data_IF_781727563266
#
_entry.id   IF_781727563266
#
_cell.length_a   1.000
_cell.length_b   1.000
_cell.length_c   1.000
_cell.angle_alpha   90.00
_cell.angle_beta   90.00
_cell.angle_gamma   90.00
#
_symmetry.space_group_name_H-M   'P 1'
#
loop_
_entity.id
_entity.type
_entity.pdbx_description
1 polymer ?
#
# COMPACT_ATOMS: atom_id res chain seq x y z
N UNK A 1 -0.14 -9.97 19.56
CA UNK A 1 0.72 -8.78 18.30
C UNK A 1 -0.57 -7.40 18.52
N UNK A 2 -0.13 -6.34 18.32
CA UNK A 2 -1.32 -5.38 17.82
C UNK A 2 -1.29 -5.63 16.36
N UNK A 3 -2.74 -5.30 15.72
CA UNK A 3 -2.95 -5.42 14.30
C UNK A 3 -2.19 -4.49 13.36
N UNK A 4 -1.73 -4.81 12.03
CA UNK A 4 -1.54 -3.95 11.03
C UNK A 4 -1.84 -4.08 9.97
N UNK A 5 -2.65 -3.26 9.38
CA UNK A 5 -3.45 -2.31 8.60
C UNK A 5 -2.90 -1.95 7.31
N UNK A 6 -2.99 -2.89 6.06
CA UNK A 6 -2.37 -1.92 4.96
C UNK A 6 -3.53 -1.06 4.16
N UNK A 7 -3.52 0.18 3.56
CA UNK A 7 -4.38 0.71 3.09
C UNK A 7 -3.79 1.30 1.66
N UNK A 8 -4.19 0.51 0.86
CA UNK A 8 -3.56 1.06 -0.47
C UNK A 8 -4.97 0.76 -1.92
N UNK A 9 -4.02 1.32 -3.36
CA UNK A 9 -5.27 1.56 -4.13
C UNK A 9 -4.52 -0.20 -5.77
N UNK A 10 -5.56 -0.74 -5.89
CA UNK A 10 -4.88 -1.07 -7.42
C UNK A 10 -4.82 -0.51 -8.79
N UNK A 11 -3.55 -0.70 -8.97
CA UNK A 11 -3.20 -0.09 -10.08
C UNK A 11 -3.38 -0.82 -11.78
N UNK A 12 -2.96 -0.11 -12.88
CA UNK A 12 -2.74 -1.34 -14.01
C UNK A 12 -1.89 -2.32 -13.77
N UNK A 13 -0.81 -1.74 -12.59
CA UNK A 13 0.55 -3.04 -12.33
C UNK A 13 0.14 -3.49 -11.17
N UNK A 14 0.34 -4.74 -10.66
CA UNK A 14 -0.47 -5.65 -10.13
C UNK A 14 0.74 -5.35 -8.98
N UNK A 15 2.23 -5.41 -9.29
CA UNK A 15 4.05 -5.97 -8.42
C UNK A 15 3.62 -4.31 -7.65
N UNK A 16 3.13 -3.12 -8.51
CA UNK A 16 3.68 -2.06 -7.72
C UNK A 16 2.83 -2.43 -6.22
N UNK A 17 1.80 -3.07 -6.45
CA UNK A 17 0.91 -3.62 -4.67
C UNK A 17 1.73 -4.29 -4.25
N UNK A 18 2.01 -5.78 -5.00
CA UNK A 18 2.90 -6.79 -4.19
C UNK A 18 4.15 -6.37 -3.74
N UNK A 19 4.79 -5.79 -4.38
CA UNK A 19 6.29 -5.16 -4.13
C UNK A 19 6.66 -4.75 -3.29
N UNK A 20 5.39 -3.36 -2.77
CA UNK A 20 5.69 -2.43 -1.63
C UNK A 20 5.61 -3.46 -0.70
N UNK A 21 4.34 -4.07 -0.66
CA UNK A 21 3.87 -5.02 0.84
C UNK A 21 4.90 -5.90 0.99
N UNK A 22 5.44 -6.69 0.05
CA UNK A 22 6.80 -7.51 -0.25
C UNK A 22 7.89 -6.98 0.55
N UNK A 23 8.54 -5.57 -0.09
CA UNK A 23 9.08 -5.05 0.34
C UNK A 23 8.89 -4.21 2.40
N UNK A 24 7.71 -4.01 2.51
CA UNK A 24 7.66 -3.48 4.19
C UNK A 24 7.59 -4.67 4.69
N UNK A 25 7.26 -5.80 4.43
CA UNK A 25 7.75 -7.02 5.34
C UNK A 25 8.94 -7.21 5.48
N UNK A 26 9.52 -7.44 4.26
CA UNK A 26 11.14 -7.25 5.04
C UNK A 26 11.68 -6.50 5.66
N UNK A 27 10.83 -5.43 5.88
CA UNK A 27 11.48 -4.03 6.95
C UNK A 27 10.66 -4.62 7.88
N UNK A 28 9.72 -5.00 8.33
CA UNK A 28 9.62 -5.45 9.74
C UNK A 28 7.92 -5.31 9.52
N UNK A 29 7.50 -4.55 8.89
CA UNK A 29 5.84 -4.19 8.70
C UNK A 29 5.33 -5.22 8.22
N UNK A 30 4.57 -6.14 8.67
CA UNK A 30 3.82 -7.38 8.18
C UNK A 30 2.26 -7.03 8.56
N UNK A 31 1.45 -6.74 7.50
CA UNK A 31 0.10 -6.41 7.50
C UNK A 31 -0.88 -7.91 7.69
N UNK A 32 -1.37 -7.85 8.67
CA UNK A 32 -2.64 -8.78 9.03
C UNK A 32 -3.79 -8.44 8.12
N UNK A 33 -4.12 -7.29 7.34
CA UNK A 33 -5.27 -6.77 7.31
C UNK A 33 -5.23 -5.83 5.94
N UNK A 34 -5.32 -6.34 4.46
CA UNK A 34 -5.68 -5.42 3.33
C UNK A 34 -6.74 -4.89 3.10
N UNK A 35 -6.95 -3.55 3.11
CA UNK A 35 -8.13 -2.86 1.99
C UNK A 35 -7.22 -2.46 0.73
N UNK A 36 -7.88 -2.48 -0.20
CA UNK A 36 -7.56 -2.81 -1.34
C UNK A 36 -8.59 -1.76 -2.56
N UNK A 37 -8.38 -0.61 -2.45
CA UNK A 37 -9.64 0.52 -3.50
C UNK A 37 -8.69 -0.21 -5.09
N UNK A 38 -10.44 -0.75 -5.39
CA UNK A 38 -10.17 -1.32 -6.73
C UNK A 38 -11.19 -0.21 -7.60
N UNK A 39 -10.37 0.23 -8.52
CA UNK A 39 -11.20 1.20 -9.81
C UNK A 39 -12.16 0.15 -10.41
N UNK A 40 -13.22 0.92 -10.72
CA UNK A 40 -14.47 -0.27 -11.57
C UNK A 40 -13.60 -0.52 -12.95
N UNK A 41 -12.89 0.13 -13.36
CA UNK A 41 -11.93 0.26 -15.31
C UNK A 41 -11.22 -0.59 -14.91
N UNK A 42 -10.91 -1.15 -13.67
CA UNK A 42 -9.76 -2.27 -13.66
C UNK A 42 -9.56 -3.86 -14.41
N UNK A 43 -8.66 -3.83 -15.00
CA UNK A 43 -8.66 -5.53 -15.11
C UNK A 43 -8.92 -6.54 -14.20
N UNK A 44 -10.05 -7.54 -14.37
CA UNK A 44 -10.21 -8.71 -13.59
C UNK A 44 -8.39 -9.31 -13.18
N UNK A 45 -7.81 -9.39 -14.38
CA UNK A 45 -6.34 -10.48 -14.01
C UNK A 45 -5.61 -9.38 -13.51
N UNK A 46 -5.85 -8.03 -13.21
CA UNK A 46 -4.82 -7.35 -12.03
C UNK A 46 -5.12 -7.47 -10.83
N UNK A 47 -6.45 -7.47 -10.34
CA UNK A 47 -7.25 -7.85 -9.22
C UNK A 47 -6.73 -9.17 -8.73
N UNK A 48 -7.06 -10.05 -9.96
CA UNK A 48 -6.97 -11.96 -9.11
C UNK A 48 -5.22 -11.50 -8.87
N UNK A 49 -4.31 -10.86 -9.80
CA UNK A 49 -2.90 -11.47 -9.44
C UNK A 49 -2.45 -11.04 -8.13
N UNK A 50 -3.25 -9.54 -7.75
CA UNK A 50 -2.42 -8.99 -6.40
C UNK A 50 -3.54 -10.10 -5.32
N UNK A 51 -4.82 -10.22 -5.25
CA UNK A 51 -5.62 -11.48 -4.50
C UNK A 51 -4.48 -12.74 -4.45
N UNK A 52 -3.72 -13.33 -5.44
CA UNK A 52 -3.53 -14.65 -5.42
C UNK A 52 -1.66 -14.56 -4.75
N UNK A 53 -1.19 -13.43 -4.45
CA UNK A 53 0.35 -13.01 -4.43
C UNK A 53 -0.24 -12.95 -3.06
N UNK A 54 -0.70 -11.69 -2.67
CA UNK A 54 -0.57 -11.22 -1.34
C UNK A 54 -0.66 -12.62 -0.10
N UNK A 55 -1.86 -13.16 -0.06
CA UNK A 55 -1.83 -13.78 0.87
C UNK A 55 -0.60 -15.10 0.53
N UNK A 56 0.19 -14.98 0.07
CA UNK A 56 1.32 -16.08 -0.31
C UNK A 56 2.88 -15.29 0.53
N UNK A 57 2.78 -13.92 0.03
CA UNK A 57 3.88 -12.92 0.50
C UNK A 57 3.65 -12.86 2.15
N UNK A 58 2.69 -12.98 2.66
CA UNK A 58 1.98 -12.30 4.14
C UNK A 58 2.07 -13.65 5.09
N UNK A 59 1.36 -14.77 4.07
CA UNK A 59 1.99 -16.18 4.80
C UNK A 59 3.35 -16.73 4.99
N UNK A 60 4.12 -16.67 4.26
CA UNK A 60 5.63 -16.69 4.01
C UNK A 60 6.17 -15.52 5.18
N UNK A 61 5.96 -14.53 5.84
CA UNK A 61 6.28 -13.70 6.73
C UNK A 61 5.50 -14.16 8.26
N UNK A 62 4.56 -15.16 8.25
CA UNK A 62 4.13 -15.17 9.48
C UNK A 62 2.79 -15.21 10.00
N UNK A 63 2.05 -14.21 8.96
CA UNK A 63 0.60 -14.39 8.73
C UNK A 63 -0.10 -15.87 8.79
N UNK A 64 -0.62 -16.60 9.71
CA UNK A 64 -1.45 -17.52 9.21
C UNK A 64 -2.95 -17.25 7.81
N UNK A 65 -3.52 -16.36 8.58
CA UNK A 65 -4.80 -16.06 7.79
C UNK A 65 -5.17 -14.18 7.85
N UNK A 66 -4.35 -13.82 6.25
CA UNK A 66 -4.27 -12.43 5.95
C UNK A 66 -5.73 -12.03 5.54
N UNK A 67 -6.56 -11.21 6.11
CA UNK A 67 -7.68 -10.39 5.98
C UNK A 67 -7.42 -9.56 4.69
N UNK A 68 -7.74 -9.98 3.31
CA UNK A 68 -8.12 -9.01 2.43
C UNK A 68 -9.16 -8.50 1.65
N UNK A 69 -9.06 -7.97 2.45
CA UNK A 69 -11.05 -6.78 1.78
C UNK A 69 -10.21 -5.67 0.11
N UNK A 70 -11.78 -5.39 -0.30
CA UNK A 70 -11.40 -4.99 -1.46
C UNK A 70 -12.48 -4.01 -1.47
N UNK A 71 -12.81 -2.83 -1.81
CA UNK A 71 -13.77 -1.98 -1.99
C UNK A 71 -13.64 -0.96 -3.58
N UNK A 72 -14.80 -1.06 -4.12
CA UNK A 72 -14.64 -0.24 -5.48
C UNK A 72 -14.79 0.76 -4.97
N UNK A 73 -13.99 1.66 -5.93
CA UNK A 73 -14.08 3.37 -5.84
C UNK A 73 -14.31 3.86 -7.41
N UNK A 74 -15.01 4.79 -7.77
CA UNK A 74 -14.81 5.67 -9.19
C UNK A 74 -14.01 6.36 -9.28
N UNK A 75 -13.12 5.92 -10.29
CA UNK A 75 -11.80 6.76 -10.31
C UNK A 75 -11.67 8.01 -10.24
N UNK A 76 -12.62 9.15 -10.33
CA UNK A 76 -13.15 10.41 -10.36
C UNK A 76 -13.81 10.68 -9.38
N UNK A 77 -14.00 9.98 -8.51
CA UNK A 77 -14.73 9.91 -7.29
C UNK A 77 -13.68 10.56 -5.59
N UNK A 78 -12.83 11.72 -6.26
CA UNK A 78 -11.59 12.43 -5.31
C UNK A 78 -12.17 12.75 -3.96
N UNK A 79 -13.85 13.41 -3.79
CA UNK A 79 -14.26 13.19 -2.40
C UNK A 79 -14.30 11.98 -1.77
N UNK A 80 -15.06 10.90 -2.55
CA UNK A 80 -15.55 9.54 -2.11
C UNK A 80 -14.23 8.50 -1.81
N UNK A 81 -13.12 8.87 -2.63
CA UNK A 81 -11.69 8.39 -2.77
C UNK A 81 -11.29 8.82 -0.86
N UNK A 82 -10.94 10.26 -0.69
CA UNK A 82 -10.60 10.77 0.41
C UNK A 82 -11.28 10.42 0.98
N UNK A 83 -12.60 10.16 1.29
CA UNK A 83 -13.26 9.81 2.55
C UNK A 83 -12.88 8.53 2.88
N UNK A 84 -13.40 7.67 2.37
CA UNK A 84 -13.00 6.16 2.07
C UNK A 84 -11.39 5.72 2.75
N UNK A 85 -10.67 6.87 2.46
CA UNK A 85 -9.16 6.60 3.33
C UNK A 85 -9.40 6.97 4.55
N UNK A 86 -9.89 7.81 4.80
CA UNK A 86 -10.31 8.29 6.31
C UNK A 86 -11.19 8.03 7.12
N UNK A 87 -11.96 7.65 6.60
CA UNK A 87 -12.84 6.31 7.39
C UNK A 87 -11.98 4.90 7.51
N UNK A 88 -10.95 4.36 6.98
CA UNK A 88 -10.41 3.26 7.09
C UNK A 88 -9.31 3.60 7.86
N UNK A 89 -8.61 4.89 7.98
CA UNK A 89 -7.50 5.09 8.91
C UNK A 89 -8.39 5.11 10.46
N UNK A 90 -9.20 6.46 10.26
CA UNK A 90 -9.76 6.19 11.98
C UNK A 90 -10.84 4.92 12.37
N UNK A 91 -11.01 4.29 11.37
CA UNK A 91 -11.83 3.26 11.94
C UNK A 91 -11.04 1.78 12.65
N UNK A 92 -9.37 2.03 11.74
CA UNK A 92 -8.44 0.86 12.61
C UNK A 92 -7.50 1.76 13.66
N UNK A 93 -7.13 3.07 13.88
CA UNK A 93 -6.30 4.00 14.79
C UNK A 93 -6.44 3.74 15.66
N UNK A 94 -7.23 2.84 16.52
CA UNK A 94 -7.51 2.05 17.64
C UNK A 94 -7.46 1.21 18.20
N UNK A 95 -7.08 0.06 17.08
CA UNK A 95 -7.03 -1.36 16.57
C UNK A 95 -5.27 -1.85 16.37
N UNK A 96 -5.05 -0.78 16.05
CA UNK A 96 -3.33 -1.03 15.43
C UNK A 96 -2.77 -0.52 14.85
N UNK A 97 -1.54 -0.28 14.11
CA UNK A 97 -0.84 0.24 13.26
C UNK A 97 -1.30 0.30 11.92
N UNK A 98 -1.36 1.27 11.11
CA UNK A 98 -1.82 1.86 9.83
C UNK A 98 -0.56 2.13 8.84
N UNK A 99 -0.52 1.65 7.82
CA UNK A 99 0.23 1.39 6.46
C UNK A 99 -0.70 2.44 5.28
N UNK A 100 -0.58 3.35 5.14
CA UNK A 100 -0.73 3.76 3.52
C UNK A 100 0.35 3.43 2.50
N UNK A 101 -0.07 2.81 1.37
CA UNK A 101 0.72 2.84 0.22
C UNK A 101 -0.04 3.65 -0.84
N UNK A 102 1.19 4.37 -1.34
CA UNK A 102 1.53 5.28 -2.28
C UNK A 102 1.51 5.18 -4.04
N UNK A 103 2.51 4.12 -3.43
CA UNK A 103 3.51 3.75 -4.81
C UNK A 103 2.10 3.08 -6.16
N UNK A 104 1.18 2.63 -5.94
CA UNK A 104 0.15 2.38 -7.11
C UNK A 104 -0.94 3.14 -7.65
N UNK A 105 -0.68 2.82 -8.96
CA UNK A 105 -2.09 4.02 -9.44
C UNK A 105 -1.64 5.05 -9.80
N UNK A 106 -2.74 6.22 -10.05
CA UNK A 106 -2.25 7.63 -10.85
C UNK A 106 -1.98 8.31 -9.63
N UNK A 107 -0.80 9.67 -10.47
CA UNK A 107 -0.62 9.92 -9.66
C UNK A 107 -1.43 11.16 -8.35
N UNK A 108 -2.32 11.17 -9.08
CA UNK A 108 -3.60 11.94 -8.18
C UNK A 108 -3.97 11.23 -6.74
N UNK A 109 -4.39 9.45 -6.59
CA UNK A 109 -4.36 8.44 -6.21
C UNK A 109 -3.61 8.81 -5.39
N UNK A 110 -1.98 8.57 -5.91
CA UNK A 110 -1.10 8.68 -5.00
C UNK A 110 -1.03 10.17 -3.91
N UNK A 111 -1.42 11.04 -4.08
CA UNK A 111 -1.69 12.51 -3.91
C UNK A 111 -2.41 12.43 -3.01
N UNK A 112 -3.96 11.89 -2.61
CA UNK A 112 -4.71 11.87 -2.00
C UNK A 112 -4.83 10.40 -0.74
N UNK A 113 -3.74 9.59 -1.28
CA UNK A 113 -3.63 8.28 -0.44
C UNK A 113 -2.45 9.16 0.71
N UNK A 114 -1.65 9.91 0.09
CA UNK A 114 -0.83 10.55 1.14
C UNK A 114 -1.22 11.47 1.83
N UNK A 115 -1.89 12.33 1.25
CA UNK A 115 -2.83 13.45 2.06
C UNK A 115 -3.78 12.63 3.12
N UNK A 116 -4.27 11.98 2.91
CA UNK A 116 -5.36 11.28 3.81
C UNK A 116 -4.29 10.10 4.86
N UNK A 117 -3.33 9.76 4.87
CA UNK A 117 -1.94 9.28 5.41
C UNK A 117 -1.74 10.16 6.73
N UNK A 118 -1.46 11.05 6.06
CA UNK A 118 -0.90 12.08 6.69
C UNK A 118 -1.73 12.90 7.90
N UNK A 119 -3.05 13.41 7.10
CA UNK A 119 -3.80 14.19 7.89
C UNK A 119 -4.60 13.36 8.95
N UNK A 120 -5.01 12.23 8.69
CA UNK A 120 -5.10 11.37 9.89
C UNK A 120 -4.38 10.55 10.67
N UNK A 121 -3.05 10.75 10.48
CA UNK A 121 -1.82 10.42 11.31
C UNK A 121 -1.57 8.79 11.22
N UNK A 122 -1.68 8.16 9.95
CA UNK A 122 -0.95 7.04 9.68
C UNK A 122 -0.08 6.55 10.41
N UNK A 123 0.52 5.38 10.83
CA UNK A 123 2.05 5.13 11.07
C UNK A 123 2.57 5.45 10.36
N UNK A 124 2.29 4.92 9.05
CA UNK A 124 3.65 5.26 8.13
C UNK A 124 2.85 5.25 6.51
N UNK A 125 3.62 5.78 5.69
CA UNK A 125 3.14 6.45 4.36
C UNK A 125 4.28 5.78 3.57
N UNK A 126 4.18 4.89 2.88
CA UNK A 126 4.88 4.20 2.21
C UNK A 126 4.95 3.89 0.59
N UNK A 127 6.09 4.28 0.47
CA UNK A 127 6.26 4.87 -1.20
C UNK A 127 7.45 3.41 -1.52
N UNK A 128 6.97 2.86 -2.76
CA UNK A 128 8.33 2.03 -3.55
C UNK A 128 8.75 2.81 -4.55
N UNK A 129 10.01 3.43 -4.71
CA UNK A 129 10.91 3.89 -5.03
C UNK A 129 11.51 2.50 -6.34
N UNK A 130 11.42 2.79 -7.53
CA UNK A 130 11.94 1.76 -8.33
C UNK A 130 12.56 2.95 -9.55
N UNK A 131 14.07 2.95 -9.17
CA UNK A 131 15.09 3.89 -10.72
C UNK A 131 15.37 3.28 -11.69
N UNK A 132 14.05 2.15 -12.29
CA UNK A 132 14.61 1.66 -13.68
C UNK A 132 13.36 0.47 -13.82
N UNK A 133 12.47 1.50 -14.87
CA UNK A 133 11.36 1.12 -15.20
C UNK A 133 11.27 -0.47 -15.84
N UNK A 134 12.34 -0.94 -16.32
CA UNK A 134 12.73 -2.39 -16.54
C UNK A 134 11.97 -3.67 -15.76
N UNK A 135 11.85 -3.12 -14.20
CA UNK A 135 11.26 -4.07 -13.41
C UNK A 135 10.17 -4.03 -12.91
N UNK A 136 9.32 -2.92 -13.80
CA UNK A 136 8.42 -2.42 -13.08
C UNK A 136 6.95 -3.89 -12.80
N UNK A 137 7.18 -4.71 -13.88
CA UNK A 137 6.28 -5.90 -13.61
C UNK A 137 7.24 -7.46 -13.80
N UNK A 138 8.35 -7.01 -12.68
CA UNK A 138 8.90 -8.22 -11.86
C UNK A 138 8.62 -8.12 -10.21
N UNK A 139 8.61 -9.50 -9.85
CA UNK A 139 8.57 -9.81 -8.35
C UNK A 139 9.68 -9.23 -7.74
N UNK A 140 9.52 -8.78 -6.56
CA UNK A 140 10.84 -8.48 -5.81
C UNK A 140 11.75 -8.80 -5.78
N UNK A 141 12.03 -10.18 -5.85
CA UNK A 141 12.90 -11.33 -5.54
C UNK A 141 14.04 -11.54 -6.74
N UNK A 142 13.98 -10.93 -8.21
CA UNK A 142 14.41 -10.23 -9.01
C UNK A 142 14.69 -9.31 -9.60
N UNK A 143 14.24 -8.35 -8.62
CA UNK A 143 14.68 -6.47 -8.76
C UNK A 143 16.20 -6.56 -8.28
N UNK A 144 17.02 -6.19 -8.67
CA UNK A 144 18.59 -5.66 -8.10
C UNK A 144 18.29 -5.11 -6.59
N UNK A 145 18.69 -5.12 -5.68
CA UNK A 145 18.54 -4.68 -4.15
C UNK A 145 18.65 -2.99 -4.16
N UNK A 146 19.98 -2.29 -5.18
CA UNK A 146 20.38 -1.25 -5.42
C UNK A 146 19.50 -0.14 -6.66
N UNK A 147 18.45 -0.95 -7.31
CA UNK A 147 17.33 -0.46 -7.66
C UNK A 147 16.01 -0.37 -7.44
N UNK A 148 15.78 -1.05 -5.98
CA UNK A 148 14.72 -0.79 -5.58
C UNK A 148 14.49 -0.26 -3.95
N UNK A 149 13.77 0.30 -3.23
CA UNK A 149 14.21 0.83 -2.26
C UNK A 149 12.31 1.52 -1.72
N UNK A 150 12.08 0.84 -0.62
CA UNK A 150 10.71 1.35 0.12
C UNK A 150 11.02 2.76 1.12
N UNK A 151 10.66 3.21 0.71
CA UNK A 151 10.99 4.94 1.51
C UNK A 151 9.49 5.03 2.27
N UNK A 152 9.52 5.16 4.20
CA UNK A 152 8.61 5.59 4.53
C UNK A 152 8.13 7.11 4.80
N UNK A 153 7.93 8.10 3.77
CA UNK A 153 7.25 9.28 3.64
C UNK A 153 7.41 10.04 4.84
N UNK A 154 6.35 9.31 5.51
CA UNK A 154 6.15 10.10 7.00
C UNK A 154 7.45 10.50 7.94
N UNK A 155 8.15 9.33 8.12
CA UNK A 155 9.52 9.36 8.84
C UNK A 155 10.12 10.32 8.15
N UNK A 156 10.08 10.59 6.85
CA UNK A 156 11.35 11.67 6.22
C UNK A 156 11.01 13.10 6.50
N UNK A 157 10.01 13.01 6.30
CA UNK A 157 9.37 14.71 6.73
C UNK A 157 9.16 14.74 8.50
N UNK A 158 8.92 13.92 9.06
CA UNK A 158 8.53 14.01 10.63
C UNK A 158 10.32 14.55 10.83
N UNK A 159 11.68 13.94 10.12
CA UNK A 159 13.00 14.34 10.53
C UNK A 159 13.13 15.85 9.82
N UNK A 160 12.90 16.16 9.01
CA UNK A 160 12.73 17.58 8.93
C UNK A 160 12.02 18.50 9.49
N UNK A 161 11.46 18.53 10.77
CA UNK A 161 11.21 19.39 11.63
C UNK A 161 11.64 19.95 12.64
N UNK A 162 13.02 19.64 12.58
CA UNK A 162 14.01 20.05 13.72
C UNK A 162 15.03 21.10 12.77
N UNK A 163 14.78 21.98 12.74
CA UNK A 163 15.68 23.04 12.25
C UNK A 163 15.58 24.19 13.19
#
# INVERSE_FOLDING_TARGET
MTSKYWITFIGSSPFAVINTVWAACKEGYVPDSLMLFVNEELSETSINTVRQWLPIVLVEYGIKEPSIRTLNVNETGFHEIKDFYGSCISSFKEKGEIAVDITPGRKYMSAIAMAAGISENANHVYYLHLKDSLYQDKPLSLIPAHKCQLIDLKKEFEHTGKQ
#
